data_IF_266864150310
#
_entry.id   IF_266864150310
#
_cell.length_a   1.000
_cell.length_b   1.000
_cell.length_c   1.000
_cell.angle_alpha   90.00
_cell.angle_beta   90.00
_cell.angle_gamma   90.00
#
_symmetry.space_group_name_H-M   'P 1'
#
loop_
_entity.id
_entity.type
_entity.pdbx_description
1 polymer ?
#
# COMPACT_ATOMS: atom_id res chain seq x y z
N UNK A 1 33.85 -39.05 67.54
CA UNK A 1 32.76 -39.10 66.45
C UNK A 1 32.10 -40.04 65.73
N UNK A 2 30.66 -39.88 66.17
CA UNK A 2 29.62 -40.68 65.86
C UNK A 2 28.84 -39.71 64.76
N UNK A 3 28.59 -41.22 64.02
CA UNK A 3 28.07 -40.46 62.70
C UNK A 3 26.57 -41.58 63.09
N UNK A 4 25.71 -40.80 62.41
CA UNK A 4 24.34 -41.34 63.03
C UNK A 4 24.14 -42.13 61.42
N UNK A 5 23.88 -43.46 62.10
CA UNK A 5 23.20 -44.40 60.64
C UNK A 5 21.55 -43.89 59.85
N UNK A 6 20.72 -42.40 60.27
CA UNK A 6 19.85 -41.86 59.63
C UNK A 6 20.04 -41.73 58.28
N UNK A 7 21.31 -41.68 57.74
CA UNK A 7 21.76 -41.38 56.52
C UNK A 7 21.90 -42.14 55.09
N UNK A 8 21.69 -43.48 55.47
CA UNK A 8 22.07 -44.42 54.45
C UNK A 8 20.12 -44.66 53.35
N UNK A 9 19.21 -44.13 53.56
CA UNK A 9 17.61 -45.01 53.03
C UNK A 9 17.54 -43.45 51.93
N UNK A 10 18.33 -42.18 51.99
CA UNK A 10 17.77 -41.22 50.68
C UNK A 10 18.52 -41.36 50.02
N UNK A 11 19.48 -42.53 49.20
CA UNK A 11 20.09 -42.70 47.97
C UNK A 11 20.14 -43.77 47.50
N UNK A 12 19.21 -44.20 47.71
CA UNK A 12 18.73 -45.55 46.59
C UNK A 12 17.04 -44.95 45.74
N UNK A 13 16.96 -43.70 45.90
CA UNK A 13 15.54 -43.51 45.20
C UNK A 13 16.18 -42.43 43.91
N UNK A 14 17.52 -42.31 43.58
CA UNK A 14 17.75 -41.30 42.63
C UNK A 14 18.29 -41.92 41.23
N UNK A 15 18.26 -43.40 41.29
CA UNK A 15 18.75 -43.98 40.14
C UNK A 15 17.45 -44.76 38.96
N UNK A 16 16.49 -44.03 39.13
CA UNK A 16 15.37 -44.56 38.04
C UNK A 16 14.99 -43.84 37.39
N UNK A 17 15.30 -43.67 36.68
CA UNK A 17 15.22 -42.63 35.14
C UNK A 17 14.52 -43.89 34.01
N UNK A 18 13.11 -43.88 33.81
CA UNK A 18 12.96 -44.64 32.72
C UNK A 18 13.63 -44.48 31.34
N UNK A 19 13.73 -45.05 30.84
CA UNK A 19 14.18 -45.44 29.20
C UNK A 19 13.04 -44.68 28.51
N UNK A 20 12.81 -43.60 28.38
CA UNK A 20 11.83 -43.59 27.46
C UNK A 20 12.58 -43.57 25.76
N UNK A 21 11.86 -44.22 25.15
CA UNK A 21 12.18 -44.88 24.04
C UNK A 21 12.41 -43.21 22.52
N UNK A 22 13.25 -43.49 22.33
CA UNK A 22 13.59 -42.13 21.09
C UNK A 22 12.14 -42.18 20.34
N UNK A 23 11.33 -41.18 20.16
CA UNK A 23 10.27 -41.13 20.08
C UNK A 23 10.58 -40.90 18.42
N UNK A 24 10.27 -41.66 17.59
CA UNK A 24 10.63 -42.13 15.85
C UNK A 24 9.78 -40.44 15.76
N UNK A 25 11.46 -39.63 15.39
CA UNK A 25 11.51 -38.22 14.67
C UNK A 25 10.87 -38.42 13.12
N UNK A 26 9.76 -38.56 12.88
CA UNK A 26 9.35 -38.18 11.25
C UNK A 26 9.07 -37.17 11.29
N UNK A 27 10.16 -35.78 11.23
CA UNK A 27 10.24 -35.08 10.63
C UNK A 27 10.62 -34.96 9.23
N UNK A 28 9.37 -35.57 8.28
CA UNK A 28 9.80 -35.27 6.82
C UNK A 28 10.71 -34.04 6.72
N UNK A 29 11.83 -34.48 6.07
CA UNK A 29 12.36 -33.21 5.60
C UNK A 29 11.38 -32.42 4.23
N UNK A 30 10.97 -31.02 4.79
CA UNK A 30 10.33 -30.13 3.92
C UNK A 30 11.42 -29.32 4.06
N UNK A 31 11.90 -29.78 3.20
CA UNK A 31 13.23 -28.50 1.87
C UNK A 31 12.08 -28.10 1.32
N UNK A 32 11.66 -26.80 1.63
CA UNK A 32 11.83 -25.86 0.65
C UNK A 32 11.32 -24.10 1.95
N UNK A 33 12.38 -24.28 2.48
CA UNK A 33 12.11 -22.54 3.38
C UNK A 33 12.01 -21.60 1.62
N UNK A 34 10.59 -21.59 2.18
CA UNK A 34 10.11 -20.11 1.27
C UNK A 34 10.54 -19.11 1.98
N UNK A 35 11.42 -18.77 1.27
CA UNK A 35 11.26 -16.89 2.23
C UNK A 35 10.44 -16.23 1.47
N UNK A 36 9.49 -16.03 2.44
CA UNK A 36 8.22 -15.35 2.05
C UNK A 36 8.72 -13.94 2.18
N UNK A 37 8.96 -13.41 0.94
CA UNK A 37 9.19 -11.47 0.74
C UNK A 37 8.60 -11.15 1.83
N UNK A 38 8.45 -10.81 3.01
CA UNK A 38 7.54 -9.90 3.90
C UNK A 38 7.88 -8.37 3.23
N UNK A 39 8.52 -8.03 2.84
CA UNK A 39 8.87 -6.88 1.98
C UNK A 39 6.98 -6.25 1.78
N UNK A 40 6.77 -5.35 1.81
CA UNK A 40 5.51 -5.10 1.26
C UNK A 40 5.09 -4.80 -0.69
N UNK A 41 4.68 -5.54 -0.99
CA UNK A 41 4.58 -5.64 -2.80
C UNK A 41 4.56 -4.20 -3.09
N UNK A 42 3.77 -3.71 -2.01
CA UNK A 42 3.62 -2.02 -2.74
C UNK A 42 3.87 -1.17 -1.19
N UNK A 43 4.39 0.23 -1.57
CA UNK A 43 4.47 1.06 -0.71
C UNK A 43 3.35 2.27 -0.73
N UNK A 44 2.64 2.76 -0.06
CA UNK A 44 1.52 3.99 -0.15
C UNK A 44 2.55 5.09 1.21
N UNK A 45 1.91 6.32 0.55
CA UNK A 45 2.26 7.54 0.70
C UNK A 45 1.44 8.13 1.18
N UNK A 46 1.07 9.01 2.50
CA UNK A 46 0.30 10.21 2.56
C UNK A 46 0.58 11.13 1.32
N UNK A 47 -0.20 11.66 0.64
CA UNK A 47 -0.07 12.59 -0.21
C UNK A 47 -1.32 13.61 0.20
N UNK A 48 -1.02 15.05 -0.56
CA UNK A 48 -1.72 16.16 -0.93
C UNK A 48 -2.03 16.28 -2.14
N UNK A 49 -3.36 15.92 -2.69
CA UNK A 49 -3.57 15.99 -4.02
C UNK A 49 -3.99 17.64 -4.19
N UNK A 50 -4.10 18.59 -5.44
CA UNK A 50 -3.97 20.15 -5.28
C UNK A 50 -4.26 20.09 -6.66
N UNK A 51 -5.70 20.87 -7.33
CA UNK A 51 -6.82 21.13 -8.08
C UNK A 51 -6.24 22.40 -8.47
N UNK A 52 -6.07 22.68 -9.88
CA UNK A 52 -6.69 24.05 -11.10
C UNK A 52 -7.16 24.02 -11.91
N UNK A 53 -8.62 24.80 -12.01
CA UNK A 53 -9.44 24.50 -12.80
C UNK A 53 -10.36 25.69 -12.75
N UNK A 54 -11.47 26.50 -13.76
CA UNK A 54 -11.46 27.28 -13.50
C UNK A 54 -12.61 27.54 -12.68
N UNK A 55 -12.97 26.77 -11.92
CA UNK A 55 -13.84 26.81 -10.84
C UNK A 55 -13.04 27.04 -9.37
N UNK A 56 -12.42 26.20 -9.30
CA UNK A 56 -11.71 25.82 -8.56
C UNK A 56 -10.30 25.70 -8.62
N UNK A 57 -9.13 26.71 -7.76
CA UNK A 57 -8.02 26.92 -8.34
C UNK A 57 -7.18 27.10 -6.71
N UNK A 58 -6.56 25.67 -6.46
CA UNK A 58 -5.74 25.50 -5.26
C UNK A 58 -5.85 24.72 -4.31
N UNK A 59 -7.66 24.15 -4.58
CA UNK A 59 -7.92 23.33 -3.46
C UNK A 59 -7.31 21.91 -2.99
N UNK A 60 -6.93 22.06 -1.65
CA UNK A 60 -6.35 20.81 -1.66
C UNK A 60 -7.09 20.02 -0.61
N UNK A 61 -6.67 18.13 -1.19
CA UNK A 61 -7.65 17.20 -1.22
C UNK A 61 -6.71 16.39 -0.38
N UNK A 62 -7.23 15.52 1.02
CA UNK A 62 -6.41 14.83 1.17
C UNK A 62 -6.01 13.46 -0.02
N UNK A 63 -4.84 12.63 0.37
CA UNK A 63 -4.64 11.69 -0.94
C UNK A 63 -3.36 10.79 -0.73
N UNK A 64 -3.41 9.95 -1.11
CA UNK A 64 -3.03 8.67 -1.01
C UNK A 64 -2.08 8.06 -2.13
N UNK A 65 -0.80 7.93 -2.42
CA UNK A 65 0.54 7.48 -3.53
C UNK A 65 0.29 6.40 -2.93
N UNK A 66 0.19 5.06 -3.77
CA UNK A 66 0.38 3.79 -3.84
C UNK A 66 1.42 3.33 -5.31
N UNK A 67 2.59 3.05 -4.71
CA UNK A 67 3.66 2.22 -5.34
C UNK A 67 4.15 0.92 -5.45
N UNK A 68 3.98 0.93 -6.94
CA UNK A 68 3.89 -0.89 -6.94
C UNK A 68 5.38 -1.26 -7.44
N UNK A 69 6.57 -1.69 -6.99
CA UNK A 69 8.13 -1.74 -7.26
C UNK A 69 8.22 -2.70 -7.86
N UNK A 70 7.30 -3.91 -8.19
CA UNK A 70 7.39 -5.14 -9.05
C UNK A 70 6.63 -4.92 -10.48
N UNK A 71 5.53 -3.87 -10.39
CA UNK A 71 5.53 -3.44 -11.85
C UNK A 71 5.56 -1.97 -11.87
N UNK A 72 7.25 -2.21 -12.28
CA UNK A 72 7.99 -0.64 -13.04
C UNK A 72 6.73 -0.24 -13.73
N UNK A 73 6.59 1.46 -13.69
CA UNK A 73 5.41 2.07 -14.05
C UNK A 73 3.77 1.81 -13.80
N UNK A 74 3.34 1.48 -12.49
CA UNK A 74 1.93 1.38 -12.27
C UNK A 74 2.38 2.25 -11.09
N UNK A 75 1.18 3.41 -10.81
CA UNK A 75 0.83 3.94 -9.53
C UNK A 75 -0.48 3.71 -9.24
N UNK A 76 -0.69 3.78 -8.16
CA UNK A 76 -2.35 4.35 -7.67
C UNK A 76 -2.17 5.41 -6.76
N UNK A 77 -3.17 6.69 -7.12
CA UNK A 77 -3.46 7.66 -6.32
C UNK A 77 -5.31 7.54 -5.92
N UNK A 78 -5.21 8.12 -5.12
CA UNK A 78 -6.38 8.20 -4.36
C UNK A 78 -6.78 9.09 -4.10
N UNK A 79 -7.88 9.85 -4.28
CA UNK A 79 -8.11 11.25 -3.73
C UNK A 79 -8.94 11.41 -2.97
N UNK A 80 -9.52 12.08 -1.90
CA UNK A 80 -10.75 12.22 -1.00
C UNK A 80 -11.39 13.06 -1.35
N UNK A 81 -12.24 13.44 -2.29
CA UNK A 81 -12.95 14.67 -2.29
C UNK A 81 -14.03 14.75 -0.83
N UNK A 82 -15.03 15.87 -1.10
CA UNK A 82 -16.19 16.61 -0.39
C UNK A 82 -16.62 15.07 0.03
N UNK A 83 -17.31 15.25 1.18
CA UNK A 83 -18.06 14.07 1.55
C UNK A 83 -17.50 12.65 1.81
N UNK A 84 -16.64 12.79 1.59
CA UNK A 84 -15.97 10.82 1.95
C UNK A 84 -15.86 10.69 0.81
N UNK A 85 -15.80 10.83 -0.44
CA UNK A 85 -16.08 10.15 -1.80
C UNK A 85 -14.51 9.97 -1.76
N UNK A 86 -14.04 8.72 -2.25
CA UNK A 86 -12.73 8.21 -2.76
C UNK A 86 -12.58 8.61 -4.29
N UNK A 87 -11.78 9.40 -5.23
CA UNK A 87 -11.74 8.86 -6.43
C UNK A 87 -9.76 8.01 -6.72
N UNK A 88 -9.94 6.59 -7.52
CA UNK A 88 -9.13 6.41 -7.38
C UNK A 88 -8.72 6.78 -8.52
N UNK A 89 -7.16 6.19 -8.93
CA UNK A 89 -6.65 6.28 -10.16
C UNK A 89 -5.73 5.41 -10.59
N UNK A 90 -6.04 4.43 -11.53
CA UNK A 90 -5.23 3.44 -11.88
C UNK A 90 -3.97 3.92 -12.91
N UNK A 91 -3.12 4.48 -13.14
CA UNK A 91 -2.15 4.96 -13.57
C UNK A 91 -1.21 3.50 -14.12
N UNK A 92 -0.93 3.47 -15.80
CA UNK A 92 0.00 2.05 -16.05
C UNK A 92 1.14 3.33 -17.14
N UNK A 93 2.22 3.18 -17.26
CA UNK A 93 2.66 3.62 -18.14
C UNK A 93 2.66 5.23 -18.63
N UNK A 94 2.45 6.21 -17.56
CA UNK A 94 2.02 7.43 -17.20
C UNK A 94 1.27 7.97 -18.07
N UNK A 95 -0.07 6.71 -17.93
CA UNK A 95 -1.41 6.90 -18.42
C UNK A 95 -2.01 6.54 -17.51
N UNK A 96 -3.82 7.11 -17.44
CA UNK A 96 -4.76 6.69 -16.36
C UNK A 96 -5.68 5.98 -17.39
N UNK A 97 -5.53 4.37 -16.60
CA UNK A 97 -6.49 3.57 -17.51
C UNK A 97 -7.32 2.75 -16.56
N UNK A 98 -7.94 3.61 -15.58
CA UNK A 98 -9.28 3.38 -15.01
C UNK A 98 -9.29 4.59 -13.69
N UNK A 99 -10.33 4.93 -13.97
CA UNK A 99 -10.98 5.98 -12.61
C UNK A 99 -12.02 4.75 -12.06
N UNK A 100 -11.74 4.80 -10.73
CA UNK A 100 -12.98 4.56 -9.91
C UNK A 100 -13.54 5.20 -8.67
N UNK A 101 -14.68 5.22 -8.08
CA UNK A 101 -15.37 5.86 -6.90
C UNK A 101 -15.93 4.95 -6.03
N UNK A 102 -15.63 5.47 -4.57
CA UNK A 102 -15.92 4.82 -3.47
C UNK A 102 -16.66 6.32 -2.96
N UNK A 103 -18.28 6.38 -3.40
CA UNK A 103 -18.97 6.81 -2.78
C UNK A 103 -20.39 6.53 -3.67
N UNK A 104 -21.67 7.24 -3.30
CA UNK A 104 -23.11 7.00 -3.65
C UNK A 104 -22.91 7.38 -5.24
N UNK A 105 -24.02 6.99 -6.11
CA UNK A 105 -23.79 7.59 -7.49
C UNK A 105 -24.54 9.42 -7.64
N UNK A 106 -24.76 9.76 -6.32
CA UNK A 106 -25.66 11.19 -6.55
C UNK A 106 -24.23 11.86 -6.29
N UNK A 107 -22.52 11.34 -5.55
CA UNK A 107 -21.71 12.28 -5.36
C UNK A 107 -21.03 11.97 -6.32
N UNK A 108 -20.70 10.79 -7.12
CA UNK A 108 -19.68 10.97 -8.28
C UNK A 108 -19.70 12.09 -9.24
N UNK A 109 -18.98 12.61 -8.56
CA UNK A 109 -18.25 13.69 -9.76
C UNK A 109 -17.56 13.34 -11.62
N UNK A 110 -18.24 12.74 -12.50
CA UNK A 110 -17.77 12.16 -13.32
C UNK A 110 -17.97 13.55 -15.02
N UNK A 111 -18.17 14.82 -14.11
CA UNK A 111 -17.83 15.94 -14.76
C UNK A 111 -16.55 16.26 -16.37
N UNK A 112 -15.41 15.09 -15.79
CA UNK A 112 -13.92 15.09 -16.49
C UNK A 112 -13.68 14.33 -16.78
N UNK A 113 -14.00 13.62 -18.26
CA UNK A 113 -12.98 12.44 -19.17
C UNK A 113 -11.50 12.26 -18.47
N UNK A 114 -11.14 10.98 -18.01
CA UNK A 114 -9.85 11.53 -17.57
C UNK A 114 -8.43 10.41 -18.02
N UNK A 115 -9.39 9.74 -19.10
CA UNK A 115 -9.01 8.86 -20.18
C UNK A 115 -7.73 9.16 -21.02
N UNK A 116 -7.95 10.87 -21.68
CA UNK A 116 -6.70 11.26 -22.52
C UNK A 116 -6.03 12.26 -21.22
N UNK A 117 -6.12 12.32 -20.22
CA UNK A 117 -4.76 13.12 -19.52
C UNK A 117 -3.64 12.62 -19.83
N UNK A 118 -2.61 12.93 -19.52
CA UNK A 118 -1.34 13.30 -19.28
C UNK A 118 -0.86 12.76 -18.27
N UNK A 119 -0.25 11.66 -17.53
CA UNK A 119 0.42 11.75 -16.31
C UNK A 119 1.77 11.75 -16.53
N UNK A 120 2.41 13.33 -15.56
CA UNK A 120 3.72 13.16 -15.30
C UNK A 120 4.43 12.55 -13.92
N UNK A 121 5.32 11.43 -13.74
CA UNK A 121 5.61 10.64 -12.38
C UNK A 121 6.79 11.15 -12.24
N UNK A 122 7.23 11.92 -11.13
CA UNK A 122 8.76 12.02 -10.91
C UNK A 122 8.94 11.58 -9.23
N UNK A 123 9.64 10.20 -9.62
CA UNK A 123 9.91 9.75 -8.07
C UNK A 123 10.89 9.87 -7.25
N UNK A 124 11.55 11.44 -8.12
CA UNK A 124 12.73 12.01 -6.89
C UNK A 124 12.37 13.03 -6.15
N UNK A 125 11.43 13.70 -7.10
CA UNK A 125 10.50 15.07 -6.42
C UNK A 125 9.11 14.53 -5.49
N UNK A 126 9.02 13.54 -5.62
CA UNK A 126 7.48 12.96 -5.21
C UNK A 126 6.45 13.48 -5.32
N UNK A 127 6.79 13.81 -7.29
CA UNK A 127 5.51 14.10 -7.27
C UNK A 127 4.94 13.95 -8.57
N UNK A 128 3.68 13.97 -8.22
CA UNK A 128 2.44 13.14 -9.53
C UNK A 128 2.22 14.19 -10.50
N UNK A 129 1.77 14.90 -11.45
CA UNK A 129 1.16 15.50 -12.13
C UNK A 129 -0.05 15.05 -13.41
N UNK A 130 -1.24 15.45 -13.25
CA UNK A 130 -2.20 14.90 -14.21
C UNK A 130 -2.83 15.96 -14.98
N UNK A 131 -2.65 16.16 -16.08
CA UNK A 131 -2.97 17.54 -16.95
C UNK A 131 -4.07 17.36 -18.26
N UNK A 132 -4.62 17.49 -18.20
CA UNK A 132 -5.96 17.37 -19.25
C UNK A 132 -5.74 17.89 -20.51
N UNK A 133 -5.76 17.06 -21.59
CA UNK A 133 -5.39 17.72 -23.02
C UNK A 133 -5.47 18.81 -23.12
N UNK A 134 -4.84 20.36 -23.53
CA UNK A 134 -5.40 21.12 -24.59
C UNK A 134 -7.29 21.23 -24.96
N UNK A 135 -7.77 22.24 -24.65
CA UNK A 135 -9.17 21.70 -24.94
C UNK A 135 -9.27 23.21 -26.41
N UNK A 136 -9.51 22.69 -27.30
CA UNK A 136 -10.56 23.18 -28.91
C UNK A 136 -11.66 24.04 -27.93
N UNK A 137 -11.66 25.03 -26.72
CA UNK A 137 -12.69 25.66 -26.55
C UNK A 137 -13.65 24.84 -25.46
N UNK A 138 -13.15 24.28 -24.18
CA UNK A 138 -13.51 23.80 -22.99
C UNK A 138 -13.90 25.01 -22.34
N UNK A 139 -15.36 25.13 -22.23
CA UNK A 139 -15.56 26.44 -20.96
C UNK A 139 -15.33 25.92 -19.28
N UNK A 140 -14.44 24.57 -18.64
CA UNK A 140 -14.24 24.57 -17.65
C UNK A 140 -12.99 24.88 -16.77
N UNK A 141 -12.14 25.56 -18.12
CA UNK A 141 -10.59 26.18 -17.23
C UNK A 141 -10.23 27.66 -17.67
N UNK A 142 -9.63 27.65 -16.64
CA UNK A 142 -8.84 29.17 -16.89
C UNK A 142 -8.09 29.40 -16.95
N UNK A 143 -7.34 28.19 -17.61
CA UNK A 143 -6.06 27.69 -18.22
C UNK A 143 -6.66 26.94 -19.04
N UNK A 144 -5.59 27.07 -20.43
CA UNK A 144 -5.82 26.21 -21.45
C UNK A 144 -6.43 24.21 -21.14
N UNK A 145 -5.64 24.28 -20.11
CA UNK A 145 -5.82 23.25 -19.36
C UNK A 145 -6.12 23.51 -17.60
N UNK A 146 -7.10 22.28 -17.78
CA UNK A 146 -6.53 21.96 -15.60
C UNK A 146 -5.50 21.05 -15.42
N UNK A 147 -5.38 20.82 -14.68
CA UNK A 147 -4.39 19.39 -13.24
C UNK A 147 -4.98 18.93 -12.13
N UNK A 148 -4.04 18.21 -11.75
CA UNK A 148 -3.77 17.84 -10.47
C UNK A 148 -2.39 17.66 -9.99
N UNK A 149 -1.76 18.53 -8.92
CA UNK A 149 -0.90 18.50 -8.60
C UNK A 149 -0.69 17.29 -7.21
N UNK A 150 -0.22 16.15 -7.18
CA UNK A 150 -0.05 15.08 -6.26
C UNK A 150 1.79 15.15 -5.69
N UNK A 151 1.69 15.63 -4.33
CA UNK A 151 3.36 15.82 -3.64
C UNK A 151 2.84 14.47 -2.38
N UNK A 152 3.81 13.67 -2.30
CA UNK A 152 3.75 12.65 -1.59
C UNK A 152 5.22 12.22 -0.68
#
# INVERSE_FOLDING_TARGET
MNVNPNYLISFFLLLYIPNLSPVANNFRKWNELAIINLQPRQKSYTATAQFWGRLATGVKQPSTVTLYPNQEHRLLVIIILSQKCGRFFEIYDQQIKKVTYSCSQEDKDESADYTDWKVEHNSLTKEIKMITPAAKNNPLYIRQEAFWLINY
#
